data_IF_237838030389
#
_entry.id   IF_237838030389
#
_cell.length_a   1.000
_cell.length_b   1.000
_cell.length_c   1.000
_cell.angle_alpha   90.00
_cell.angle_beta   90.00
_cell.angle_gamma   90.00
#
_symmetry.space_group_name_H-M   'P 1'
#
loop_
_entity.id
_entity.type
_entity.pdbx_description
1 polymer ?
#
# COMPACT_ATOMS: atom_id res chain seq x y z
N UNK A 1 -5.40 -15.69 -9.92
CA UNK A 1 -3.61 -16.36 -9.38
C UNK A 1 -3.58 -15.45 -8.25
N UNK A 2 -2.98 -16.80 -6.82
CA UNK A 2 -2.34 -15.90 -5.75
C UNK A 2 -1.16 -15.15 -5.83
N UNK A 3 -0.27 -13.94 -5.61
CA UNK A 3 1.16 -13.75 -5.93
C UNK A 3 1.88 -14.62 -4.72
N UNK A 4 2.85 -14.61 -5.15
CA UNK A 4 4.18 -14.92 -3.57
C UNK A 4 4.65 -13.48 -3.46
N UNK A 5 5.01 -13.56 -2.11
CA UNK A 5 5.43 -12.30 -1.48
C UNK A 5 6.31 -11.17 -2.09
N UNK A 6 7.29 -12.21 -3.17
CA UNK A 6 8.23 -11.28 -3.86
C UNK A 6 6.99 -10.39 -5.06
N UNK A 7 6.10 -11.15 -5.82
CA UNK A 7 5.48 -10.23 -6.29
C UNK A 7 4.41 -9.22 -5.52
N UNK A 8 3.63 -9.78 -4.59
CA UNK A 8 3.24 -8.45 -3.60
C UNK A 8 4.14 -7.52 -2.98
N UNK A 9 5.41 -7.56 -2.84
CA UNK A 9 6.42 -6.52 -2.79
C UNK A 9 6.35 -5.66 -4.06
N UNK A 10 6.85 -6.06 -4.93
CA UNK A 10 6.92 -5.44 -6.14
C UNK A 10 6.22 -4.86 -6.45
N UNK A 11 5.04 -5.17 -6.67
CA UNK A 11 3.41 -4.67 -7.35
C UNK A 11 3.28 -3.10 -6.25
N UNK A 12 3.50 -3.72 -4.64
CA UNK A 12 3.30 -2.35 -3.89
C UNK A 12 4.45 -1.51 -4.29
N UNK A 13 5.57 -1.67 -4.27
CA UNK A 13 6.91 -0.60 -4.74
C UNK A 13 6.40 -0.31 -6.08
N UNK A 14 5.90 -0.39 -6.68
CA UNK A 14 5.89 -0.10 -8.13
C UNK A 14 4.60 1.21 -7.95
N UNK A 15 3.43 1.38 -7.02
CA UNK A 15 2.88 1.96 -6.91
C UNK A 15 1.32 1.34 -7.63
N UNK A 16 1.72 -0.22 -7.56
CA UNK A 16 0.38 -1.03 -8.17
C UNK A 16 -0.83 -1.49 -7.02
N UNK A 17 -0.67 -0.44 -6.40
CA UNK A 17 -1.62 -0.90 -5.24
C UNK A 17 -2.68 -2.01 -5.32
N UNK A 18 -3.46 -1.69 -5.69
CA UNK A 18 -4.74 -2.45 -5.89
C UNK A 18 -4.54 -3.61 -6.03
N UNK A 19 -3.66 -4.38 -6.47
CA UNK A 19 -3.06 -5.57 -6.85
C UNK A 19 -2.88 -6.65 -5.39
N UNK A 20 -2.33 -5.10 -4.65
CA UNK A 20 -1.87 -5.68 -3.36
C UNK A 20 -2.97 -5.86 -2.22
N UNK A 21 -4.09 -5.02 -2.14
CA UNK A 21 -4.82 -5.08 -1.74
C UNK A 21 -5.88 -6.25 -1.18
N UNK A 22 -5.91 -7.14 -1.66
CA UNK A 22 -6.50 -8.53 -1.47
C UNK A 22 -5.09 -9.43 -0.42
N UNK A 23 -4.21 -8.91 -0.18
CA UNK A 23 -3.18 -9.74 0.39
C UNK A 23 -2.69 -8.85 1.75
N UNK A 24 -2.81 -7.93 1.68
CA UNK A 24 -3.25 -6.75 3.36
C UNK A 24 -3.56 -7.21 4.38
N UNK A 25 -3.16 -8.00 5.50
CA UNK A 25 -3.42 -7.92 6.62
C UNK A 25 -4.66 -6.52 7.10
N UNK A 26 -5.55 -6.98 7.78
CA UNK A 26 -6.55 -6.13 8.68
C UNK A 26 -6.07 -5.31 9.65
N UNK A 27 -5.27 -5.65 9.71
CA UNK A 27 -4.26 -5.28 10.99
C UNK A 27 -2.65 -4.76 10.66
N UNK A 28 -2.50 -4.63 9.29
CA UNK A 28 -1.29 -3.75 8.83
C UNK A 28 -0.62 -2.80 9.32
N UNK A 29 0.56 -2.89 9.74
CA UNK A 29 1.40 -1.31 9.88
C UNK A 29 2.44 -1.39 8.96
N UNK A 30 1.99 0.14 8.60
CA UNK A 30 2.99 0.91 7.47
C UNK A 30 3.97 1.63 8.39
N UNK A 31 5.05 1.72 8.63
CA UNK A 31 6.26 2.60 9.19
C UNK A 31 7.16 3.15 8.31
N UNK A 32 6.58 4.43 8.26
CA UNK A 32 7.38 4.89 7.01
C UNK A 32 8.80 6.02 7.77
N UNK A 33 9.62 5.76 7.27
CA UNK A 33 10.80 6.73 8.04
C UNK A 33 10.66 8.21 7.59
N UNK A 34 10.90 9.06 8.82
CA UNK A 34 10.52 10.29 8.88
C UNK A 34 9.16 10.60 9.41
N UNK A 35 7.67 10.17 9.21
CA UNK A 35 6.43 9.99 9.14
C UNK A 35 6.02 9.08 10.10
N UNK A 36 4.38 9.42 10.16
CA UNK A 36 3.78 8.76 11.48
C UNK A 36 3.47 7.32 10.96
N UNK A 37 3.26 6.51 12.05
CA UNK A 37 2.97 4.93 11.33
C UNK A 37 1.52 5.11 10.90
N UNK A 38 1.42 4.26 10.08
CA UNK A 38 -0.44 4.39 9.33
C UNK A 38 -0.92 2.96 9.69
N UNK A 39 -1.80 2.76 10.57
CA UNK A 39 -2.32 1.70 10.90
C UNK A 39 -3.44 1.19 10.56
N UNK A 40 -3.28 -0.17 10.22
CA UNK A 40 -5.00 -0.40 9.42
C UNK A 40 -5.33 -0.91 7.97
N UNK A 41 -5.93 -1.68 7.59
CA UNK A 41 -5.46 -1.88 6.10
C UNK A 41 -6.34 -0.84 5.74
N UNK A 42 -7.60 -0.31 5.80
CA UNK A 42 -8.23 1.03 5.09
C UNK A 42 -7.45 2.29 5.58
N UNK A 43 -6.55 2.61 6.13
CA UNK A 43 -5.84 3.94 6.12
C UNK A 43 -4.63 3.96 5.83
N UNK A 44 -4.59 2.21 5.35
CA UNK A 44 -3.24 1.85 4.16
C UNK A 44 -3.48 2.29 3.27
N UNK A 45 -4.73 1.95 2.57
CA UNK A 45 -5.50 1.62 1.11
C UNK A 45 -5.64 3.38 1.02
N UNK A 46 -6.17 3.87 2.00
CA UNK A 46 -6.63 5.59 1.89
C UNK A 46 -5.40 6.51 1.62
N UNK A 47 -4.26 6.07 2.20
CA UNK A 47 -2.70 7.02 2.03
C UNK A 47 -2.12 6.07 0.82
N UNK A 48 -2.05 5.18 0.47
CA UNK A 48 -1.84 4.62 -0.73
C UNK A 48 -2.48 5.29 -2.28
N UNK A 49 -4.02 5.78 -1.75
CA UNK A 49 -4.66 6.57 -3.04
C UNK A 49 -4.06 7.63 -2.93
N UNK A 50 -3.73 8.47 -2.02
CA UNK A 50 -3.76 9.92 -1.84
C UNK A 50 -2.15 10.00 -2.50
N UNK A 51 -0.99 9.44 -1.64
CA UNK A 51 0.17 9.17 -3.06
C UNK A 51 -0.19 9.14 -3.91
N UNK A 52 -1.12 8.00 -5.05
CA UNK A 52 -1.19 8.26 -6.16
C UNK A 52 -1.71 9.30 -6.74
N UNK A 53 -2.63 9.81 -6.14
CA UNK A 53 -3.39 11.13 -6.92
C UNK A 53 -1.93 12.46 -6.48
N UNK A 54 -1.10 12.30 -5.59
CA UNK A 54 -0.16 13.14 -5.73
C UNK A 54 1.01 13.05 -6.74
N UNK A 55 1.26 12.04 -7.03
CA UNK A 55 1.97 12.07 -8.05
C UNK A 55 1.48 12.30 -9.54
N UNK A 56 0.47 12.10 -9.72
CA UNK A 56 -0.89 12.34 -10.89
C UNK A 56 -1.00 13.60 -10.95
N UNK A 57 -1.19 14.62 -9.90
CA UNK A 57 -1.26 16.06 -10.23
C UNK A 57 -2.82 16.83 -10.64
N UNK A 58 -4.18 16.22 -9.84
CA UNK A 58 -4.90 16.76 -10.01
C UNK A 58 -5.28 17.63 -8.47
#
# INVERSE_FOLDING_TARGET
MNLTNGQIAEAFSKHEFERTYPYLSDTIQWKLVGSERIVGKVDVMRNCLLRYVSLHGW
#
